data_IF_405193896502
#
_entry.id   IF_405193896502
#
_cell.length_a   1.000
_cell.length_b   1.000
_cell.length_c   1.000
_cell.angle_alpha   90.00
_cell.angle_beta   90.00
_cell.angle_gamma   90.00
#
_symmetry.space_group_name_H-M   'P 1'
#
loop_
_entity.id
_entity.type
_entity.pdbx_description
1 polymer ?
#
# COMPACT_ATOMS: atom_id res chain seq x y z
N UNK A 1 -26.37 -17.82 -41.83
CA UNK A 1 -25.76 -18.96 -40.44
C UNK A 1 -23.97 -18.87 -39.94
N UNK A 2 -22.90 -17.91 -40.67
CA UNK A 2 -21.99 -17.95 -40.56
C UNK A 2 -21.92 -16.65 -39.99
N UNK A 3 -22.23 -15.35 -40.13
CA UNK A 3 -22.40 -14.21 -39.62
C UNK A 3 -23.04 -14.42 -37.70
N UNK A 4 -23.61 -15.08 -37.38
CA UNK A 4 -24.47 -15.56 -35.98
C UNK A 4 -23.25 -16.26 -35.28
N UNK A 5 -22.28 -17.00 -35.81
CA UNK A 5 -21.02 -17.52 -35.25
C UNK A 5 -20.33 -16.33 -34.63
N UNK A 6 -19.69 -15.69 -35.75
CA UNK A 6 -18.82 -14.86 -35.56
C UNK A 6 -19.16 -13.60 -34.51
N UNK A 7 -20.61 -13.23 -34.02
CA UNK A 7 -21.42 -12.72 -33.00
C UNK A 7 -21.00 -13.50 -31.81
N UNK A 8 -21.04 -14.82 -31.53
CA UNK A 8 -20.62 -15.52 -30.71
C UNK A 8 -19.36 -15.67 -30.28
N UNK A 9 -18.33 -15.58 -31.13
CA UNK A 9 -17.04 -15.35 -30.59
C UNK A 9 -16.52 -14.25 -30.35
N UNK A 10 -17.21 -13.22 -30.50
CA UNK A 10 -17.09 -12.21 -29.73
C UNK A 10 -17.52 -11.37 -28.61
N UNK A 11 -18.81 -12.10 -28.46
CA UNK A 11 -19.21 -12.60 -27.19
C UNK A 11 -18.82 -13.22 -25.97
N UNK A 12 -17.83 -14.27 -26.13
CA UNK A 12 -17.29 -14.92 -25.52
C UNK A 12 -16.02 -14.51 -25.18
N UNK A 13 -15.10 -13.29 -26.08
CA UNK A 13 -14.22 -12.70 -25.17
C UNK A 13 -14.03 -11.71 -24.14
N UNK A 14 -15.06 -11.24 -24.06
CA UNK A 14 -15.55 -10.41 -22.84
C UNK A 14 -15.39 -10.88 -21.25
N UNK A 15 -15.53 -11.77 -21.29
CA UNK A 15 -15.22 -12.48 -19.50
C UNK A 15 -13.69 -12.71 -19.32
N UNK A 16 -13.13 -11.31 -19.55
CA UNK A 16 -11.89 -10.88 -19.14
C UNK A 16 -11.79 -10.20 -17.83
N UNK A 17 -10.83 -11.35 -17.05
CA UNK A 17 -10.29 -11.02 -15.95
C UNK A 17 -11.09 -10.20 -14.94
N UNK A 18 -11.98 -10.66 -14.13
CA UNK A 18 -11.80 -9.99 -12.89
C UNK A 18 -11.26 -10.37 -11.82
N UNK A 19 -9.86 -10.41 -11.83
CA UNK A 19 -8.80 -10.54 -10.65
C UNK A 19 -9.11 -10.17 -9.62
N UNK A 20 -10.45 -10.04 -9.60
CA UNK A 20 -10.40 -10.05 -7.70
C UNK A 20 -10.33 -10.47 -6.47
N UNK A 21 -8.89 -9.76 -5.97
CA UNK A 21 -8.56 -10.00 -4.75
C UNK A 21 -9.49 -10.17 -3.83
N UNK A 22 -9.44 -11.55 -3.73
CA UNK A 22 -11.04 -12.00 -2.63
C UNK A 22 -10.54 -11.88 -1.40
N UNK A 23 -9.05 -11.32 -0.88
CA UNK A 23 -8.49 -10.76 0.50
C UNK A 23 -8.87 -9.50 0.66
N UNK A 24 -8.69 -8.81 -0.31
CA UNK A 24 -8.08 -7.45 -0.04
C UNK A 24 -9.56 -6.47 0.08
N UNK A 25 -9.49 -6.08 1.91
CA UNK A 25 -10.08 -5.44 2.31
C UNK A 25 -10.23 -3.54 2.14
N UNK A 26 -8.88 -3.30 1.93
CA UNK A 26 -8.73 -1.31 1.27
C UNK A 26 -7.34 -1.57 0.81
N UNK A 27 -7.39 -0.56 -0.34
CA UNK A 27 -6.14 -0.49 -0.21
C UNK A 27 -6.66 1.08 -1.19
N UNK A 28 -5.75 1.95 -1.16
CA UNK A 28 -5.66 3.39 -1.61
C UNK A 28 -3.86 3.76 -0.85
N UNK A 29 -4.07 5.01 -2.20
CA UNK A 29 -2.40 5.54 -2.37
C UNK A 29 -2.81 6.78 -2.53
N UNK A 30 -1.96 7.77 -2.26
CA UNK A 30 -2.27 9.44 -2.32
C UNK A 30 -1.23 9.49 -2.73
N UNK A 31 -2.04 10.16 -3.79
CA UNK A 31 -0.17 10.79 -4.60
C UNK A 31 0.11 11.72 -3.93
N UNK A 32 1.53 12.92 -3.21
CA UNK A 32 2.55 13.51 -2.80
C UNK A 32 2.96 14.83 -4.16
N UNK A 33 1.90 15.81 -3.83
CA UNK A 33 2.28 17.40 -4.87
C UNK A 33 3.96 17.40 -5.10
N UNK A 34 4.07 17.79 -6.49
CA UNK A 34 5.58 17.43 -7.03
C UNK A 34 6.60 16.58 -6.28
N UNK A 35 5.97 15.35 -5.69
CA UNK A 35 6.72 14.39 -6.09
C UNK A 35 7.83 14.63 -4.47
N UNK A 36 7.06 15.21 -3.53
CA UNK A 36 8.03 15.61 -2.41
C UNK A 36 7.08 15.36 -1.38
N UNK A 37 7.48 14.07 -0.04
CA UNK A 37 6.96 14.01 1.21
C UNK A 37 7.46 15.07 1.68
N UNK A 38 6.54 16.04 2.12
CA UNK A 38 7.20 16.79 3.41
C UNK A 38 6.65 16.55 4.84
N UNK A 39 6.90 16.44 5.71
CA UNK A 39 7.22 16.17 6.88
C UNK A 39 5.76 16.63 7.64
N UNK A 40 5.29 17.72 7.13
CA UNK A 40 4.02 17.62 7.76
C UNK A 40 2.79 17.33 6.73
N UNK A 41 2.86 17.18 5.53
CA UNK A 41 1.96 15.91 4.77
C UNK A 41 1.98 14.73 5.57
N UNK A 42 0.89 13.95 6.17
CA UNK A 42 0.60 13.09 7.00
C UNK A 42 -0.94 12.33 6.56
N UNK A 43 -0.65 11.58 5.23
CA UNK A 43 -1.75 11.28 4.47
C UNK A 43 -2.32 9.85 5.26
N UNK A 44 -3.88 10.11 5.98
CA UNK A 44 -4.51 9.74 6.58
C UNK A 44 -5.35 8.34 6.09
N UNK A 45 -5.34 7.20 6.02
CA UNK A 45 -6.42 6.36 5.69
C UNK A 45 -7.17 5.46 6.37
N UNK A 46 -8.76 5.96 6.06
CA UNK A 46 -9.44 5.00 6.96
C UNK A 46 -10.17 3.97 6.19
N UNK A 47 -10.21 2.59 7.22
CA UNK A 47 -10.88 1.71 6.50
C UNK A 47 -11.72 0.60 7.72
N UNK A 48 -13.02 -0.15 7.30
CA UNK A 48 -13.59 -0.70 8.16
C UNK A 48 -13.09 -2.01 8.33
N UNK A 49 -13.54 -2.83 9.42
CA UNK A 49 -13.13 -3.99 9.83
C UNK A 49 -14.34 -4.61 10.55
N UNK A 50 -15.01 -4.90 9.82
CA UNK A 50 -16.25 -5.86 9.99
C UNK A 50 -16.11 -7.16 10.70
N UNK A 51 -15.04 -7.99 10.09
CA UNK A 51 -15.20 -9.58 10.98
C UNK A 51 -13.77 -9.31 12.13
N UNK A 52 -13.93 -9.49 13.08
CA UNK A 52 -13.12 -9.44 14.34
C UNK A 52 -12.87 -11.06 14.43
N UNK A 53 -13.29 -12.00 14.15
CA UNK A 53 -12.67 -12.95 13.84
C UNK A 53 -11.17 -13.70 13.28
N UNK A 54 -11.36 -12.82 12.36
CA UNK A 54 -9.80 -13.18 11.57
C UNK A 54 -8.64 -12.22 11.82
N UNK A 55 -7.58 -12.56 11.29
CA UNK A 55 -6.23 -11.49 11.11
C UNK A 55 -6.09 -10.97 10.05
N UNK A 56 -5.56 -9.65 10.18
CA UNK A 56 -5.18 -8.93 8.61
C UNK A 56 -3.64 -8.55 8.47
N UNK A 57 -3.13 -8.57 7.75
CA UNK A 57 -2.01 -7.97 7.29
C UNK A 57 -2.17 -6.71 6.52
N UNK A 58 -1.30 -5.45 7.43
CA UNK A 58 -1.83 -4.16 6.71
C UNK A 58 -0.01 -4.03 6.01
N UNK A 59 -0.45 -3.87 4.82
CA UNK A 59 1.00 -3.15 4.53
C UNK A 59 0.96 -1.41 3.92
N UNK A 60 2.66 -0.88 4.05
CA UNK A 60 2.63 0.14 3.32
C UNK A 60 2.72 0.31 2.17
N UNK A 61 1.84 0.92 1.45
CA UNK A 61 2.56 1.17 -0.21
C UNK A 61 3.38 2.56 -0.30
N UNK A 62 4.62 2.25 -1.13
CA UNK A 62 5.70 3.33 -1.82
C UNK A 62 5.66 3.77 -2.95
N UNK A 63 5.55 4.76 -3.82
CA UNK A 63 5.82 4.83 -5.37
C UNK A 63 7.37 6.13 -4.99
N UNK A 64 8.20 5.65 -5.28
CA UNK A 64 9.66 6.21 -5.88
C UNK A 64 9.76 6.57 -6.87
N UNK A 65 10.75 7.35 -7.37
CA UNK A 65 11.40 7.44 -8.65
C UNK A 65 12.63 6.95 -8.52
N UNK A 66 13.09 6.31 -10.05
CA UNK A 66 14.76 6.35 -9.43
C UNK A 66 15.64 7.55 -8.68
N UNK A 67 15.37 8.68 -8.80
CA UNK A 67 16.15 9.79 -8.60
C UNK A 67 16.02 9.84 -6.72
N UNK A 68 15.25 8.81 -6.38
CA UNK A 68 15.32 9.05 -4.99
C UNK A 68 16.67 9.10 -4.11
N UNK A 69 17.33 9.30 -3.33
CA UNK A 69 18.72 9.67 -2.96
C UNK A 69 19.04 8.85 -1.58
N UNK A 70 18.10 7.96 -1.10
CA UNK A 70 18.71 6.73 -0.46
C UNK A 70 18.13 5.49 -0.78
N UNK A 71 19.25 4.27 -0.61
CA UNK A 71 18.53 3.03 -0.30
C UNK A 71 16.96 3.05 0.62
N UNK A 72 17.27 3.75 1.98
CA UNK A 72 16.18 2.88 2.19
C UNK A 72 15.38 4.56 2.90
N UNK A 73 13.66 4.59 3.19
CA UNK A 73 13.32 4.92 3.74
C UNK A 73 12.57 4.31 5.23
N UNK A 74 12.14 5.74 6.11
CA UNK A 74 11.45 5.52 7.15
C UNK A 74 10.74 5.97 7.58
N UNK A 75 9.29 5.45 7.45
CA UNK A 75 7.87 6.15 7.73
C UNK A 75 7.62 5.02 9.17
N UNK A 76 6.51 6.41 9.66
CA UNK A 76 6.27 6.19 11.34
C UNK A 76 4.60 6.05 10.71
N UNK A 77 4.24 4.86 11.02
CA UNK A 77 2.44 4.76 11.45
C UNK A 77 1.97 4.92 12.56
N UNK A 78 0.89 5.41 12.63
CA UNK A 78 0.01 5.81 13.73
C UNK A 78 -1.58 5.03 13.59
N UNK A 79 -1.73 3.80 14.08
CA UNK A 79 -3.46 3.34 13.99
C UNK A 79 -3.56 3.90 15.13
N UNK A 80 -5.48 4.05 14.74
CA UNK A 80 -5.90 4.40 15.74
C UNK A 80 -7.46 3.68 15.50
N UNK A 81 -8.17 3.16 16.16
CA UNK A 81 -9.29 2.12 16.85
C UNK A 81 -10.57 2.89 16.65
N UNK A 82 -11.94 2.51 16.53
CA UNK A 82 -12.83 3.22 16.32
C UNK A 82 -13.37 4.15 17.70
N UNK A 83 -13.01 4.02 18.69
CA UNK A 83 -13.07 4.79 20.05
C UNK A 83 -12.02 5.72 19.94
N UNK A 84 -11.53 6.06 19.11
CA UNK A 84 -10.03 7.40 18.82
C UNK A 84 -8.84 6.88 19.58
N UNK A 85 -8.98 5.70 19.92
CA UNK A 85 -7.56 5.26 21.27
C UNK A 85 -5.98 4.95 20.14
N UNK A 86 -5.46 5.64 20.27
CA UNK A 86 -3.94 5.29 19.70
C UNK A 86 -4.10 3.06 19.91
N UNK A 87 -4.04 2.82 18.99
CA UNK A 87 -3.79 1.34 19.01
C UNK A 87 -2.03 0.79 19.09
N UNK A 88 -1.35 1.04 17.88
CA UNK A 88 0.23 1.15 17.69
C UNK A 88 0.28 2.92 17.09
N UNK A 89 1.93 2.77 17.20
CA UNK A 89 2.79 3.57 16.38
C UNK A 89 4.00 3.06 16.67
N UNK A 90 4.80 2.33 15.50
CA UNK A 90 5.35 2.36 14.68
C UNK A 90 6.81 2.64 13.81
N UNK A 91 7.47 2.83 14.21
CA UNK A 91 8.69 3.60 13.04
C UNK A 91 9.13 1.95 11.92
N UNK A 92 9.04 2.37 10.28
CA UNK A 92 9.65 0.93 9.71
C UNK A 92 10.86 1.08 9.05
N UNK A 93 11.36 0.66 8.90
CA UNK A 93 12.88 0.76 7.54
C UNK A 93 12.77 0.11 6.60
N UNK A 94 12.07 0.65 5.44
CA UNK A 94 11.83 0.29 4.01
C UNK A 94 12.66 0.22 3.14
N UNK A 95 13.52 -0.73 2.53
CA UNK A 95 14.60 -0.81 1.68
C UNK A 95 13.48 -0.16 0.33
N UNK A 96 13.90 0.97 -0.23
CA UNK A 96 13.80 0.94 -1.53
C UNK A 96 14.79 0.50 -3.06
N UNK A 97 16.08 0.23 -2.13
CA UNK A 97 17.00 0.03 -3.25
C UNK A 97 18.52 -1.05 -2.23
N UNK A 98 18.89 -1.65 -2.81
CA UNK A 98 20.07 -2.29 -2.49
C UNK A 98 20.95 -1.95 -1.78
N UNK A 99 21.62 -1.66 -0.65
CA UNK A 99 22.39 -0.84 -0.09
C UNK A 99 23.61 -0.96 -0.47
N UNK A 100 24.04 -2.23 -1.04
CA UNK A 100 25.44 -2.25 -1.79
C UNK A 100 25.31 -2.03 -3.28
N UNK A 101 24.24 -2.39 -3.68
CA UNK A 101 24.55 -2.25 -5.40
C UNK A 101 24.06 -1.14 -5.59
N UNK A 102 22.86 -0.68 -4.92
CA UNK A 102 22.22 0.72 -5.51
C UNK A 102 21.16 0.16 -6.52
N UNK A 103 20.94 -1.17 -6.39
CA UNK A 103 19.77 -1.51 -7.32
C UNK A 103 18.17 -1.20 -6.99
N UNK A 104 17.70 -0.63 -7.74
CA UNK A 104 16.33 -0.49 -6.91
C UNK A 104 15.63 -2.09 -6.69
N UNK A 105 14.85 -1.38 -5.80
CA UNK A 105 13.64 -3.05 -5.44
C UNK A 105 12.65 -2.39 -5.81
N UNK A 106 11.35 -3.37 -5.72
CA UNK A 106 10.28 -3.47 -5.98
C UNK A 106 9.79 -3.88 -7.42
N UNK A 107 8.66 -3.47 -8.14
CA UNK A 107 8.53 -3.65 -9.32
C UNK A 107 7.88 -2.49 -9.75
N UNK A 108 8.07 -2.15 -11.30
CA UNK A 108 8.00 -1.28 -12.15
C UNK A 108 8.10 -0.79 -13.33
N UNK A 109 8.55 0.22 -14.13
CA UNK A 109 9.17 0.36 -15.62
C UNK A 109 9.48 1.74 -15.93
N UNK A 110 10.60 1.66 -16.27
CA UNK A 110 11.23 3.31 -16.49
C UNK A 110 11.81 3.71 -15.44
N UNK A 111 11.17 5.05 -14.63
CA UNK A 111 11.95 5.41 -13.60
C UNK A 111 11.36 5.38 -12.70
N UNK A 112 10.20 4.48 -12.10
CA UNK A 112 8.95 4.14 -11.47
C UNK A 112 9.38 3.23 -10.73
N UNK A 113 9.07 2.95 -9.14
CA UNK A 113 9.10 1.79 -8.57
C UNK A 113 7.77 1.83 -7.40
N UNK A 114 7.51 0.48 -7.59
CA UNK A 114 6.59 0.42 -6.40
C UNK A 114 6.99 -0.15 -5.44
N UNK A 115 6.65 -0.21 -4.27
CA UNK A 115 7.00 -1.18 -3.48
C UNK A 115 5.56 -1.49 -2.11
N UNK A 116 5.61 -2.32 -1.68
CA UNK A 116 4.84 -2.99 -0.68
C UNK A 116 5.23 -3.75 0.53
N UNK A 117 5.30 -3.02 1.49
CA UNK A 117 6.04 -3.51 2.22
C UNK A 117 4.79 -4.39 3.60
N UNK A 118 4.67 -5.08 4.53
CA UNK A 118 4.48 -5.97 5.55
C UNK A 118 4.37 -5.28 6.70
N UNK A 119 3.87 -4.21 7.13
CA UNK A 119 3.92 -2.97 7.87
C UNK A 119 3.46 -3.99 9.30
N UNK A 120 2.29 -4.53 9.60
CA UNK A 120 1.26 -4.79 10.74
C UNK A 120 1.22 -6.49 9.90
N UNK A 121 2.08 -7.69 10.58
CA UNK A 121 1.60 -9.01 10.60
C UNK A 121 0.58 -9.14 11.22
N UNK A 122 -0.58 -9.99 10.84
CA UNK A 122 -1.25 -10.84 11.96
C UNK A 122 -2.02 -10.04 12.34
N UNK A 123 -2.44 -8.51 12.57
CA UNK A 123 -2.88 -7.83 13.31
C UNK A 123 -4.33 -7.84 13.74
N UNK A 124 -4.95 -8.44 15.01
CA UNK A 124 -6.35 -8.45 15.52
C UNK A 124 -7.00 -7.17 15.68
N UNK A 125 -8.27 -7.08 15.30
CA UNK A 125 -8.77 -6.19 15.48
C UNK A 125 -10.09 -6.53 16.37
N UNK A 126 -10.11 -5.84 17.75
CA UNK A 126 -11.02 -6.26 19.10
C UNK A 126 -12.16 -6.02 18.55
N UNK A 127 -12.79 -4.73 17.86
CA UNK A 127 -14.30 -3.73 17.76
C UNK A 127 -14.25 -3.74 16.25
N UNK A 128 -15.54 -4.43 15.55
CA UNK A 128 -15.96 -3.98 14.26
C UNK A 128 -15.98 -2.07 14.43
N UNK A 129 -15.55 -1.75 13.18
CA UNK A 129 -15.63 -0.36 12.78
C UNK A 129 -14.82 0.10 12.29
N UNK A 130 -14.30 1.56 12.23
CA UNK A 130 -13.40 2.22 11.32
C UNK A 130 -12.45 2.58 12.41
N UNK A 131 -11.56 1.86 11.50
CA UNK A 131 -9.62 2.07 12.03
C UNK A 131 -8.66 3.53 11.12
N UNK A 132 -8.13 3.92 11.84
CA UNK A 132 -7.45 4.81 11.03
C UNK A 132 -6.09 4.87 10.81
N UNK A 133 -5.15 5.02 9.96
CA UNK A 133 -3.75 4.91 9.58
C UNK A 133 -3.61 6.38 9.30
N UNK A 134 -2.48 6.73 10.14
CA UNK A 134 -1.57 7.84 9.35
C UNK A 134 -0.38 7.70 9.19
N UNK A 135 0.14 7.87 8.05
CA UNK A 135 1.47 7.87 7.79
C UNK A 135 2.70 9.52 8.01
N UNK A 136 3.53 9.05 8.23
CA UNK A 136 4.33 10.07 8.48
C UNK A 136 5.60 9.68 8.00
N UNK A 137 6.49 10.59 7.14
CA UNK A 137 8.16 10.30 6.88
C UNK A 137 9.00 10.85 7.98
N UNK A 138 9.83 10.11 8.33
CA UNK A 138 10.65 9.92 9.86
C UNK A 138 11.83 10.31 9.86
N UNK A 139 11.90 11.22 7.91
CA UNK A 139 13.48 11.19 7.35
C UNK A 139 14.26 12.34 8.23
N UNK A 140 15.12 12.90 7.74
CA UNK A 140 16.18 14.26 8.55
C UNK A 140 15.45 15.41 7.35
N UNK A 141 15.10 14.87 6.39
CA UNK A 141 15.07 16.15 5.41
C UNK A 141 13.18 16.42 5.14
N UNK A 142 13.10 17.77 5.39
CA UNK A 142 11.82 18.36 5.77
C UNK A 142 10.78 18.16 4.73
N UNK A 143 11.57 18.27 3.29
CA UNK A 143 10.60 18.34 1.96
C UNK A 143 11.43 16.73 1.19
N UNK A 144 11.36 15.99 1.34
CA UNK A 144 11.48 14.29 0.73
C UNK A 144 11.57 14.60 -0.68
N UNK A 145 12.29 14.78 -1.48
CA UNK A 145 11.99 14.42 -3.14
C UNK A 145 11.97 12.63 -3.75
N UNK A 146 11.63 12.71 -4.72
CA UNK A 146 11.39 11.97 -4.98
C UNK A 146 10.40 10.44 -5.05
N UNK A 147 9.65 10.83 -3.44
CA UNK A 147 8.55 10.08 -3.30
C UNK A 147 7.22 10.60 -4.21
N UNK A 148 6.65 9.83 -4.62
CA UNK A 148 5.57 10.34 -5.58
C UNK A 148 3.87 9.82 -4.94
N UNK A 149 3.71 8.94 -4.45
CA UNK A 149 2.61 8.41 -3.97
C UNK A 149 3.44 7.27 -2.30
N UNK A 150 1.66 7.79 -1.44
CA UNK A 150 2.01 6.65 -0.27
C UNK A 150 0.67 6.45 0.06
N UNK A 151 0.53 5.20 0.65
CA UNK A 151 -0.39 4.46 1.03
C UNK A 151 -0.46 3.30 1.56
N UNK A 152 -1.83 2.58 1.92
CA UNK A 152 -1.95 1.35 2.82
C UNK A 152 -2.94 0.32 1.75
N UNK A 153 -2.63 -0.77 2.60
CA UNK A 153 -3.14 -2.14 1.80
C UNK A 153 -3.40 -2.93 3.19
N UNK A 154 -4.72 -3.03 3.22
CA UNK A 154 -4.91 -4.34 4.51
C UNK A 154 -5.83 -5.61 3.70
N UNK A 155 -5.33 -6.80 3.99
CA UNK A 155 -5.63 -7.64 3.85
C UNK A 155 -6.18 -8.73 4.44
N UNK A 156 -6.89 -9.92 4.61
CA UNK A 156 -6.97 -11.26 5.83
C UNK A 156 -5.75 -11.53 5.53
N UNK A 157 -5.18 -11.75 6.49
CA UNK A 157 -3.46 -12.84 6.85
C UNK A 157 -4.03 -13.98 6.64
N UNK A 158 -3.28 -15.14 6.01
CA UNK A 158 -3.12 -16.01 5.75
C UNK A 158 -3.07 -16.82 4.47
N UNK A 159 -2.49 -15.95 3.74
CA UNK A 159 -2.48 -16.28 2.27
C UNK A 159 -1.19 -16.55 1.98
N UNK A 160 -0.72 -17.47 0.98
CA UNK A 160 0.29 -17.85 0.30
C UNK A 160 0.98 -16.58 -0.44
N UNK A 161 2.32 -15.89 -0.04
CA UNK A 161 2.91 -14.61 -1.53
C UNK A 161 2.63 -15.77 -2.82
N UNK A 162 1.95 -15.37 -3.41
CA UNK A 162 2.43 -15.46 -4.74
C UNK A 162 3.86 -15.37 -5.71
#
# INVERSE_FOLDING_TARGET
MRKLIHLWLVLGLTLGLAACDPNRVFEKNTDLDNNRWAVQVKPAFEFEIADTTQRYDIYINIRNTLSYGYYNLYVKHTLTGPDNKRISQLLHQMLLMNPQTGEPQGSGTGDLFDHQFLALPNQHFRHPGTYKIVLEQYMRQDQLPDIMSVGIRVAKAGEPKK
#
